data_IF_050978297244
#
_entry.id   IF_050978297244
#
_cell.length_a   1.000
_cell.length_b   1.000
_cell.length_c   1.000
_cell.angle_alpha   90.00
_cell.angle_beta   90.00
_cell.angle_gamma   90.00
#
_symmetry.space_group_name_H-M   'P 1'
#
loop_
_entity.id
_entity.type
_entity.pdbx_description
1 polymer ?
#
# COMPACT_ATOMS: atom_id res chain seq x y z
N UNK A 1 -3.21 -11.96 -15.80
CA UNK A 1 -3.43 -12.73 -15.34
C UNK A 1 -4.15 -13.82 -15.90
N UNK A 2 -4.27 -15.00 -15.62
CA UNK A 2 -4.74 -16.55 -16.28
C UNK A 2 -5.63 -15.91 -16.13
N UNK A 3 -6.92 -16.04 -17.23
CA UNK A 3 -8.53 -15.95 -17.17
C UNK A 3 -9.42 -17.34 -17.18
N UNK A 4 -9.54 -17.39 -15.95
CA UNK A 4 -10.65 -18.56 -16.10
C UNK A 4 -11.73 -18.88 -16.49
N UNK A 5 -12.56 -19.65 -17.27
CA UNK A 5 -14.06 -19.30 -17.40
C UNK A 5 -14.90 -19.63 -16.05
N UNK A 6 -16.47 -19.85 -16.20
CA UNK A 6 -16.56 -20.15 -14.97
C UNK A 6 -16.37 -21.77 -14.18
N UNK A 7 -16.67 -22.85 -14.85
CA UNK A 7 -16.07 -23.64 -14.69
C UNK A 7 -15.20 -24.06 -13.62
N UNK A 8 -13.72 -23.57 -14.33
CA UNK A 8 -12.44 -23.76 -13.97
C UNK A 8 -12.56 -23.03 -12.62
N UNK A 9 -12.77 -21.36 -12.66
CA UNK A 9 -12.90 -20.83 -11.94
C UNK A 9 -14.06 -21.27 -10.07
N UNK A 10 -14.89 -21.79 -10.74
CA UNK A 10 -15.63 -22.34 -9.07
C UNK A 10 -14.82 -23.61 -8.57
N UNK A 11 -14.72 -24.72 -9.77
CA UNK A 11 -13.93 -25.89 -9.35
C UNK A 11 -12.78 -25.08 -8.67
N UNK A 12 -11.72 -24.26 -9.22
CA UNK A 12 -10.84 -23.95 -8.17
C UNK A 12 -11.15 -23.44 -6.57
N UNK A 13 -12.17 -22.62 -6.97
CA UNK A 13 -12.88 -21.48 -5.53
C UNK A 13 -12.91 -23.28 -4.00
N UNK A 14 -13.89 -23.79 -4.54
CA UNK A 14 -14.38 -24.98 -4.00
C UNK A 14 -12.93 -25.67 -3.18
N UNK A 15 -11.96 -26.03 -4.06
CA UNK A 15 -10.47 -26.62 -3.34
C UNK A 15 -10.09 -25.33 -2.50
N UNK A 16 -10.23 -24.19 -2.95
CA UNK A 16 -9.33 -23.28 -2.15
C UNK A 16 -9.87 -23.00 -0.88
N UNK A 17 -11.26 -23.54 -0.98
CA UNK A 17 -12.61 -22.85 0.41
C UNK A 17 -12.23 -24.52 1.43
N UNK A 18 -11.75 -25.47 0.58
CA UNK A 18 -11.32 -26.92 1.64
C UNK A 18 -10.41 -26.58 2.24
N UNK A 19 -9.03 -25.87 1.59
CA UNK A 19 -8.39 -25.98 2.34
C UNK A 19 -7.64 -24.55 3.37
N UNK A 20 -9.00 -23.54 3.17
CA UNK A 20 -8.95 -22.65 3.55
C UNK A 20 -10.40 -22.15 3.91
N UNK A 21 -10.33 -23.05 5.10
CA UNK A 21 -12.02 -22.92 5.76
C UNK A 21 -12.46 -21.68 5.84
N UNK A 22 -13.35 -21.18 5.85
CA UNK A 22 -14.07 -20.02 6.18
C UNK A 22 -13.90 -19.26 7.18
N UNK A 23 -13.85 -18.10 7.46
CA UNK A 23 -13.99 -17.42 8.82
C UNK A 23 -15.30 -17.60 9.59
N UNK A 24 -15.50 -17.16 10.41
CA UNK A 24 -17.17 -17.13 11.16
C UNK A 24 -17.76 -15.91 10.61
N UNK A 25 -17.23 -15.07 10.50
CA UNK A 25 -17.61 -13.89 9.89
C UNK A 25 -18.15 -13.98 8.10
N UNK A 26 -17.86 -15.12 7.54
CA UNK A 26 -18.17 -16.27 6.24
C UNK A 26 -19.23 -16.64 6.44
N UNK A 27 -19.97 -17.11 7.22
CA UNK A 27 -20.82 -18.33 8.06
C UNK A 27 -22.32 -17.69 7.18
N UNK A 28 -22.97 -16.46 6.72
CA UNK A 28 -23.81 -16.06 5.74
C UNK A 28 -23.52 -16.28 4.35
N UNK A 29 -22.35 -15.74 4.03
CA UNK A 29 -21.92 -16.02 2.54
C UNK A 29 -21.83 -17.86 1.98
N UNK A 30 -21.33 -18.69 2.90
CA UNK A 30 -21.38 -19.96 2.76
C UNK A 30 -21.98 -20.86 2.97
N UNK A 31 -23.70 -20.13 3.59
CA UNK A 31 -24.86 -20.29 3.08
C UNK A 31 -25.35 -20.04 1.90
N UNK A 32 -25.09 -19.10 1.85
CA UNK A 32 -25.42 -18.64 0.25
C UNK A 32 -25.51 -19.55 -0.56
N UNK A 33 -24.39 -20.12 -0.85
CA UNK A 33 -23.16 -20.56 -1.62
C UNK A 33 -23.95 -22.00 -1.90
N UNK A 34 -24.30 -23.06 -0.50
CA UNK A 34 -24.76 -24.14 -0.41
C UNK A 34 -26.50 -23.74 -1.25
N UNK A 35 -27.01 -22.60 -0.99
CA UNK A 35 -28.58 -22.27 -1.64
C UNK A 35 -28.60 -22.63 -3.06
N UNK A 36 -26.96 -22.52 -4.03
CA UNK A 36 -26.92 -22.16 -4.88
C UNK A 36 -26.09 -23.84 -5.61
N UNK A 37 -26.22 -25.08 -4.41
CA UNK A 37 -25.42 -25.89 -5.25
C UNK A 37 -23.82 -25.90 -4.96
N UNK A 38 -23.61 -24.48 -4.63
CA UNK A 38 -21.96 -24.53 -4.37
C UNK A 38 -21.13 -24.77 -3.53
N UNK A 39 -20.34 -25.89 -2.80
CA UNK A 39 -19.85 -25.86 -1.37
C UNK A 39 -17.99 -26.17 -1.54
N UNK A 40 -17.60 -26.26 -0.71
CA UNK A 40 -16.19 -26.53 -0.64
C UNK A 40 -15.86 -28.09 -0.48
N UNK A 41 -15.10 -28.25 -1.73
CA UNK A 41 -14.56 -30.07 -1.72
C UNK A 41 -13.91 -30.19 -3.46
N UNK A 42 -13.15 -31.28 -3.33
CA UNK A 42 -12.60 -31.89 -4.47
C UNK A 42 -13.83 -32.55 -5.51
N UNK A 43 -14.97 -32.79 -4.87
CA UNK A 43 -16.08 -33.93 -5.60
C UNK A 43 -17.43 -32.42 -5.82
N UNK A 44 -17.19 -30.89 -5.98
CA UNK A 44 -17.86 -30.01 -6.20
C UNK A 44 -17.92 -29.89 -7.72
N UNK A 45 -18.52 -30.39 -8.57
CA UNK A 45 -18.86 -31.12 -10.27
C UNK A 45 -19.89 -29.72 -10.50
N UNK A 46 -19.20 -28.44 -11.37
CA UNK A 46 -19.78 -27.54 -11.59
C UNK A 46 -21.37 -27.98 -12.76
N UNK A 47 -20.63 -28.74 -13.83
CA UNK A 47 -21.50 -29.58 -14.64
C UNK A 47 -22.73 -30.22 -14.05
N UNK A 48 -23.46 -30.82 -12.77
CA UNK A 48 -24.28 -31.29 -12.22
C UNK A 48 -24.98 -30.27 -11.54
N UNK A 49 -24.81 -29.31 -11.42
CA UNK A 49 -25.66 -28.18 -11.02
C UNK A 49 -26.88 -28.04 -11.96
N UNK A 50 -28.19 -27.30 -11.55
CA UNK A 50 -29.12 -27.11 -12.50
C UNK A 50 -28.66 -25.99 -13.43
N UNK A 51 -29.24 -26.36 -14.98
CA UNK A 51 -29.38 -25.37 -15.79
C UNK A 51 -28.97 -23.81 -15.75
N UNK A 52 -30.21 -23.51 -14.65
CA UNK A 52 -30.68 -21.83 -14.39
C UNK A 52 -28.82 -21.41 -13.06
N UNK A 53 -28.57 -22.27 -12.43
CA UNK A 53 -27.61 -22.02 -11.60
C UNK A 53 -25.97 -21.78 -12.55
N UNK A 54 -26.10 -22.52 -13.64
CA UNK A 54 -25.14 -23.12 -14.58
C UNK A 54 -24.88 -21.49 -15.41
N UNK A 55 -26.13 -21.46 -15.94
CA UNK A 55 -25.98 -19.78 -16.40
C UNK A 55 -25.15 -18.63 -15.42
N UNK A 56 -26.18 -18.44 -14.51
CA UNK A 56 -26.15 -17.47 -13.38
C UNK A 56 -24.39 -17.31 -13.03
N UNK A 57 -23.97 -18.62 -12.99
CA UNK A 57 -22.37 -18.42 -12.63
C UNK A 57 -21.92 -18.32 -13.34
N UNK A 58 -21.85 -18.71 -14.88
CA UNK A 58 -21.71 -17.96 -15.95
C UNK A 58 -21.34 -16.60 -16.23
N UNK A 59 -22.47 -15.58 -16.31
CA UNK A 59 -22.70 -14.14 -16.24
C UNK A 59 -22.22 -13.70 -14.69
N UNK A 60 -21.81 -14.59 -13.54
CA UNK A 60 -21.70 -13.34 -12.33
C UNK A 60 -19.66 -13.68 -12.39
N UNK A 61 -18.97 -14.21 -12.68
CA UNK A 61 -17.43 -14.16 -13.26
C UNK A 61 -17.39 -12.69 -14.19
N UNK A 62 -17.60 -12.22 -15.05
CA UNK A 62 -17.62 -11.10 -15.68
C UNK A 62 -18.18 -10.23 -15.19
N UNK A 63 -19.56 -10.02 -14.74
CA UNK A 63 -20.14 -8.86 -13.94
C UNK A 63 -19.39 -8.50 -12.16
N UNK A 64 -19.04 -9.61 -11.87
CA UNK A 64 -18.12 -9.50 -10.23
C UNK A 64 -17.10 -8.36 -10.95
N UNK A 65 -16.00 -8.74 -12.35
CA UNK A 65 -15.01 -8.37 -12.24
C UNK A 65 -15.20 -6.72 -12.88
N UNK A 66 -16.10 -6.74 -13.31
CA UNK A 66 -16.53 -4.94 -13.84
C UNK A 66 -16.97 -4.67 -12.10
N UNK A 67 -17.41 -5.24 -11.35
CA UNK A 67 -17.84 -4.74 -10.39
C UNK A 67 -16.71 -4.44 -9.36
N UNK A 68 -15.67 -5.38 -9.06
CA UNK A 68 -13.98 -5.09 -8.55
C UNK A 68 -13.28 -4.00 -9.30
N UNK A 69 -13.22 -4.25 -10.57
CA UNK A 69 -12.38 -2.63 -11.37
C UNK A 69 -13.04 -1.58 -11.33
N UNK A 70 -14.58 -1.58 -11.12
CA UNK A 70 -15.30 -0.41 -10.57
C UNK A 70 -14.64 0.33 -9.32
N UNK A 71 -14.75 -0.63 -8.39
CA UNK A 71 -14.78 -0.27 -6.88
C UNK A 71 -12.96 -0.08 -6.69
N UNK A 72 -12.14 -0.74 -7.50
CA UNK A 72 -10.62 -0.35 -7.29
C UNK A 72 -10.56 0.92 -7.92
N UNK A 73 -10.89 1.71 -9.10
CA UNK A 73 -10.86 2.73 -9.40
C UNK A 73 -11.22 3.97 -8.50
N UNK A 74 -12.30 3.67 -7.59
CA UNK A 74 -12.95 4.41 -6.45
C UNK A 74 -12.24 4.46 -5.40
N UNK A 75 -11.09 3.36 -4.79
CA UNK A 75 -10.33 3.02 -3.70
C UNK A 75 -9.02 3.79 -3.66
N UNK A 76 -8.24 4.11 -5.15
CA UNK A 76 -7.19 4.57 -5.11
C UNK A 76 -7.37 6.07 -5.39
N UNK A 77 -8.60 6.56 -4.75
CA UNK A 77 -9.11 8.12 -4.44
C UNK A 77 -8.40 8.23 -2.79
N UNK A 78 -7.18 8.08 -2.20
CA UNK A 78 -6.41 7.66 -1.12
C UNK A 78 -6.71 9.40 -0.80
N UNK A 79 -6.81 9.80 1.04
CA UNK A 79 -6.91 11.14 0.90
C UNK A 79 -5.48 11.36 1.20
N UNK A 80 -5.29 12.69 0.43
CA UNK A 80 -3.85 13.23 0.11
C UNK A 80 -3.96 14.34 0.92
N UNK A 81 -3.18 14.17 2.12
CA UNK A 81 -2.56 15.52 2.93
C UNK A 81 -1.07 15.63 3.19
N UNK A 82 -1.19 17.21 2.80
CA UNK A 82 0.98 17.38 2.93
C UNK A 82 0.92 16.98 1.67
N UNK A 83 0.80 16.90 0.84
CA UNK A 83 0.91 16.01 -0.53
C UNK A 83 1.00 14.82 -0.45
N UNK A 84 1.27 14.17 0.78
CA UNK A 84 1.24 12.24 0.82
C UNK A 84 -0.01 11.61 0.47
N UNK A 85 0.04 10.69 -0.28
CA UNK A 85 -1.18 9.80 -0.15
C UNK A 85 -0.65 8.85 0.90
N UNK A 86 -1.72 8.20 1.56
CA UNK A 86 -2.02 7.17 2.32
C UNK A 86 -2.27 5.43 1.49
N UNK A 87 -1.31 5.03 1.58
CA UNK A 87 -1.75 3.56 1.26
C UNK A 87 -2.11 2.31 3.07
N UNK A 88 -3.24 2.56 3.52
CA UNK A 88 -3.80 1.84 4.41
C UNK A 88 -3.94 0.57 3.58
N UNK A 89 -3.42 -1.05 4.96
CA UNK A 89 -4.65 -2.03 4.59
C UNK A 89 -5.68 -1.64 5.36
N UNK A 90 -6.96 -2.09 4.79
CA UNK A 90 -8.47 -1.22 5.30
C UNK A 90 -8.94 -2.50 6.34
N UNK A 91 -7.75 -2.88 7.09
CA UNK A 91 -7.70 -3.63 8.33
C UNK A 91 -8.44 -5.10 7.86
N UNK A 92 -8.75 -4.92 8.95
CA UNK A 92 -9.81 -6.92 8.87
C UNK A 92 -10.84 -6.71 8.01
N UNK A 93 -11.05 -7.32 6.57
CA UNK A 93 -12.11 -7.05 5.96
C UNK A 93 -13.62 -7.46 6.50
N UNK A 94 -13.43 -8.68 7.17
CA UNK A 94 -14.43 -9.29 7.76
C UNK A 94 -15.42 -9.55 6.71
N UNK A 95 -16.86 -9.07 6.40
CA UNK A 95 -17.46 -9.38 5.45
C UNK A 95 -17.29 -8.27 4.28
N UNK A 96 -16.93 -7.30 4.15
CA UNK A 96 -16.51 -6.89 2.93
C UNK A 96 -15.93 -7.23 1.94
N UNK A 97 -16.52 -8.05 1.38
CA UNK A 97 -16.00 -9.04 0.17
C UNK A 97 -15.44 -8.13 -1.60
N UNK A 98 -15.87 -7.10 -0.90
CA UNK A 98 -15.29 -6.23 -2.02
C UNK A 98 -14.05 -5.29 -2.49
N UNK A 99 -13.92 -5.05 -1.07
CA UNK A 99 -12.68 -3.92 -0.85
C UNK A 99 -11.69 -5.82 -0.43
N UNK A 100 -12.01 -6.55 -0.11
CA UNK A 100 -10.84 -7.75 -0.46
C UNK A 100 -10.71 -8.31 -1.58
N UNK A 101 -11.20 -8.07 -2.62
CA UNK A 101 -11.26 -8.50 -3.72
C UNK A 101 -10.38 -7.25 -4.42
N UNK A 102 -10.58 -6.15 -4.35
CA UNK A 102 -9.87 -5.15 -4.81
C UNK A 102 -8.26 -5.43 -4.15
N UNK A 103 -8.22 -5.44 -3.04
CA UNK A 103 -6.81 -5.97 -2.57
C UNK A 103 -6.09 -7.09 -3.28
N UNK A 104 -7.05 -7.90 -3.36
CA UNK A 104 -6.12 -9.20 -3.66
C UNK A 104 -6.14 -8.86 -5.44
N UNK A 105 -6.89 -8.10 -5.79
CA UNK A 105 -6.43 -7.80 -7.32
C UNK A 105 -5.38 -6.77 -7.58
N UNK A 106 -5.44 -5.48 -6.95
CA UNK A 106 -4.24 -5.06 -6.61
C UNK A 106 -2.81 -5.24 -6.77
N UNK A 107 -2.39 -6.49 -6.05
CA UNK A 107 -1.40 -7.15 -6.01
C UNK A 107 -0.86 -6.26 -4.70
N UNK A 108 -0.91 -5.54 -4.15
CA UNK A 108 -0.22 -5.18 -2.85
C UNK A 108 -0.79 -5.61 -1.97
N UNK A 109 0.65 -6.67 -1.37
CA UNK A 109 -0.21 -7.52 -0.12
C UNK A 109 0.25 -6.33 1.04
N UNK A 110 -0.29 -5.64 1.53
CA UNK A 110 -1.05 -4.78 2.44
C UNK A 110 -0.51 -5.01 3.50
N UNK A 111 0.28 -5.22 4.50
CA UNK A 111 0.14 -5.42 6.23
C UNK A 111 -0.84 -5.03 6.64
N UNK A 112 -1.10 -5.54 7.91
CA UNK A 112 -2.59 -4.48 8.95
C UNK A 112 -1.71 -3.35 8.67
N UNK A 113 -2.57 -2.36 9.12
CA UNK A 113 -2.23 -1.17 9.78
C UNK A 113 -1.73 -0.82 10.80
N UNK A 114 -1.64 -1.98 12.29
CA UNK A 114 -0.59 -2.15 12.67
C UNK A 114 0.71 -2.42 12.63
N UNK A 115 0.71 -3.49 11.91
CA UNK A 115 2.12 -3.70 11.08
C UNK A 115 3.01 -3.34 10.67
N UNK A 116 2.62 -2.34 9.32
CA UNK A 116 2.71 -1.37 8.47
C UNK A 116 2.10 -0.08 8.06
N UNK A 117 2.46 1.14 7.93
CA UNK A 117 1.48 1.80 7.43
C UNK A 117 2.85 2.57 6.14
N UNK A 118 2.35 2.96 4.61
CA UNK A 118 3.21 3.42 3.26
C UNK A 118 2.75 5.00 3.59
N UNK A 119 3.20 5.65 3.53
CA UNK A 119 2.85 7.16 3.12
C UNK A 119 4.00 7.36 1.70
N UNK A 120 3.66 7.99 0.62
CA UNK A 120 4.10 7.56 -0.85
C UNK A 120 3.85 9.57 -1.16
N UNK A 121 4.46 10.15 -2.21
CA UNK A 121 4.49 11.50 -2.20
C UNK A 121 5.49 11.19 -3.85
N UNK A 122 5.21 12.11 -5.12
CA UNK A 122 6.09 12.32 -6.41
C UNK A 122 5.61 13.96 -6.28
N UNK A 123 5.32 14.44 -5.16
CA UNK A 123 5.37 16.12 -5.45
C UNK A 123 5.84 17.12 -3.88
N UNK A 124 6.23 18.16 -4.35
CA UNK A 124 6.43 18.77 -3.31
C UNK A 124 5.08 19.88 -2.41
N UNK A 125 5.67 20.59 -1.26
CA UNK A 125 4.83 20.90 -0.70
C UNK A 125 3.26 22.57 -1.45
N UNK A 126 4.25 22.66 -2.77
CA UNK A 126 3.31 23.26 -4.03
C UNK A 126 2.23 22.22 -4.42
N UNK A 127 2.59 20.98 -4.82
CA UNK A 127 2.21 19.89 -5.66
C UNK A 127 2.96 19.77 -7.13
N UNK A 128 4.65 20.40 -7.51
CA UNK A 128 4.86 20.32 -7.90
C UNK A 128 5.71 19.48 -8.38
N UNK A 129 5.98 18.35 -9.33
CA UNK A 129 6.67 17.04 -9.45
C UNK A 129 8.05 17.60 -9.10
N UNK A 130 8.50 16.17 -7.79
CA UNK A 130 9.78 15.98 -7.61
C UNK A 130 10.83 15.83 -8.41
N UNK A 131 11.89 16.85 -8.68
CA UNK A 131 13.17 16.12 -9.52
C UNK A 131 14.40 16.97 -8.80
N UNK A 132 15.57 15.70 -9.12
CA UNK A 132 16.66 16.42 -8.59
C UNK A 132 17.60 17.25 -9.17
N UNK A 133 16.99 17.84 -9.75
CA UNK A 133 17.99 19.12 -10.17
C UNK A 133 17.46 19.93 -9.24
N UNK A 134 16.51 19.90 -8.18
CA UNK A 134 16.06 20.72 -7.03
C UNK A 134 16.65 19.93 -5.49
N UNK A 135 16.89 21.15 -4.51
CA UNK A 135 17.16 20.32 -3.33
C UNK A 135 15.76 20.52 -2.83
N UNK A 136 15.43 19.19 -2.09
CA UNK A 136 14.38 19.19 -0.76
C UNK A 136 15.02 18.92 0.55
N UNK A 137 13.83 19.29 1.42
CA UNK A 137 13.96 18.89 2.89
C UNK A 137 12.48 18.30 3.34
N UNK A 138 12.41 17.25 3.84
CA UNK A 138 11.45 16.84 5.28
C UNK A 138 11.85 17.09 6.10
N UNK A 139 11.29 18.10 7.40
CA UNK A 139 11.73 18.86 8.74
C UNK A 139 10.70 18.34 9.67
N UNK A 140 10.60 17.00 10.51
CA UNK A 140 9.93 16.48 11.57
C UNK A 140 10.88 17.52 12.72
N UNK A 141 9.52 18.32 13.46
CA UNK A 141 10.00 18.21 14.75
C UNK A 141 9.85 17.66 15.72
N UNK A 142 10.45 18.26 16.60
CA UNK A 142 10.64 16.91 17.88
C UNK A 142 9.32 15.74 18.17
N UNK A 143 8.59 16.44 18.16
CA UNK A 143 7.04 15.63 18.91
C UNK A 143 6.46 14.98 17.40
N UNK A 144 7.19 15.00 15.99
CA UNK A 144 6.09 14.96 15.10
C UNK A 144 7.74 13.84 14.20
N UNK A 145 8.50 13.25 14.74
CA UNK A 145 9.34 11.87 14.41
C UNK A 145 8.41 11.24 14.05
N UNK A 146 8.61 10.01 13.01
CA UNK A 146 7.51 9.33 13.12
C UNK A 146 7.42 8.20 13.91
N UNK A 147 6.19 8.44 14.94
CA UNK A 147 6.18 7.50 15.74
C UNK A 147 5.70 6.20 15.43
N UNK A 148 6.76 5.37 15.65
CA UNK A 148 6.38 4.09 15.79
C UNK A 148 7.30 3.23 16.86
N UNK A 149 6.74 2.02 17.40
CA UNK A 149 7.42 0.97 17.96
C UNK A 149 8.20 0.09 17.24
N UNK A 150 8.37 -0.15 16.19
CA UNK A 150 9.88 -1.11 15.56
C UNK A 150 10.48 0.43 15.23
N UNK A 151 10.79 0.92 13.76
CA UNK A 151 11.36 1.60 13.03
C UNK A 151 10.33 2.53 11.94
N UNK A 152 11.28 3.41 11.29
CA UNK A 152 10.82 3.97 10.00
C UNK A 152 11.34 3.75 9.36
N UNK A 153 11.11 4.36 7.89
CA UNK A 153 12.55 4.64 6.73
C UNK A 153 11.98 5.14 5.90
N UNK A 154 12.56 6.13 4.91
CA UNK A 154 12.28 6.85 3.77
C UNK A 154 13.10 6.17 2.74
N UNK A 155 12.70 5.37 1.55
CA UNK A 155 12.93 5.26 0.11
C UNK A 155 12.51 6.10 -0.73
N UNK A 156 13.51 6.39 -1.93
CA UNK A 156 13.37 7.43 -3.40
C UNK A 156 13.61 5.81 -4.03
N UNK A 157 12.80 6.49 -5.06
CA UNK A 157 12.32 5.45 -6.08
C UNK A 157 12.19 6.13 -7.50
N UNK A 158 12.69 5.92 -8.72
CA UNK A 158 12.80 6.84 -9.60
C UNK A 158 11.52 6.73 -11.01
N UNK A 159 10.99 7.41 -11.63
CA UNK A 159 9.70 7.29 -11.72
C UNK A 159 9.01 5.92 -12.32
N UNK A 160 10.47 4.74 -12.44
CA UNK A 160 9.93 3.87 -13.13
C UNK A 160 10.01 2.42 -11.88
N UNK A 161 9.83 3.11 -10.49
CA UNK A 161 9.82 2.45 -8.92
C UNK A 161 11.13 1.86 -8.76
N UNK A 162 12.26 1.72 -9.65
CA UNK A 162 13.04 1.57 -9.45
C UNK A 162 14.08 2.19 -8.26
N UNK A 163 15.15 1.22 -7.22
CA UNK A 163 15.93 2.20 -6.30
C UNK A 163 17.25 3.10 -6.73
N UNK A 164 17.64 3.98 -6.86
CA UNK A 164 18.24 4.70 -7.71
C UNK A 164 19.59 4.22 -7.45
N UNK A 165 20.36 4.27 -8.26
CA UNK A 165 22.23 4.15 -8.00
C UNK A 165 22.78 5.51 -7.45
N UNK A 166 23.50 5.26 -6.58
CA UNK A 166 24.52 6.52 -6.05
C UNK A 166 25.93 6.20 -5.66
N UNK A 167 26.61 7.48 -5.42
CA UNK A 167 27.70 7.03 -4.69
C UNK A 167 28.22 6.51 -3.50
N UNK A 168 27.03 6.66 -2.44
CA UNK A 168 27.13 6.66 -1.21
C UNK A 168 26.15 4.86 -0.67
N UNK A 169 25.50 4.49 -2.11
CA UNK A 169 24.89 3.45 -1.57
C UNK A 169 23.73 3.39 -0.55
N UNK A 170 23.14 4.57 -0.76
CA UNK A 170 22.09 5.10 0.49
C UNK A 170 20.94 5.23 -0.56
N UNK A 171 20.12 4.15 -0.21
CA UNK A 171 18.82 4.12 -1.45
C UNK A 171 17.10 4.56 -0.58
N UNK A 172 17.69 4.24 1.14
CA UNK A 172 17.21 4.35 2.44
C UNK A 172 17.55 4.93 3.19
N UNK A 173 17.10 5.84 4.46
CA UNK A 173 17.03 6.13 5.03
C UNK A 173 16.24 6.16 6.26
N UNK A 174 16.70 5.79 8.07
CA UNK A 174 15.51 5.83 8.59
C UNK A 174 16.06 6.26 10.42
N UNK A 175 15.82 5.47 11.08
CA UNK A 175 15.75 5.54 12.38
C UNK A 175 17.29 4.66 12.75
N UNK A 176 17.31 3.56 12.37
CA UNK A 176 18.70 2.75 12.01
C UNK A 176 20.07 3.53 11.41
N UNK A 177 19.78 4.32 10.83
CA UNK A 177 20.70 5.42 10.42
C UNK A 177 21.09 6.48 11.26
N UNK A 178 22.34 6.46 11.42
CA UNK A 178 23.54 7.54 12.49
C UNK A 178 22.92 9.09 12.45
N UNK A 179 21.65 9.75 12.64
CA UNK A 179 21.01 10.51 11.92
C UNK A 179 21.05 11.69 12.79
N UNK A 180 21.59 12.69 12.56
CA UNK A 180 21.89 13.79 13.43
C UNK A 180 20.54 15.04 13.90
N UNK A 181 20.31 15.05 14.95
CA UNK A 181 18.97 16.25 15.15
C UNK A 181 19.81 17.26 15.19
N UNK A 182 19.12 18.30 14.73
CA UNK A 182 19.12 19.68 15.21
C UNK A 182 18.80 20.12 16.02
N UNK A 183 19.68 21.40 16.68
CA UNK A 183 20.02 21.77 18.03
C UNK A 183 18.68 22.18 19.31
N UNK A 184 17.29 22.52 17.81
CA UNK A 184 15.74 22.03 18.93
C UNK A 184 15.89 20.80 19.19
N UNK A 185 16.69 19.92 18.69
CA UNK A 185 16.20 18.35 18.84
C UNK A 185 15.06 17.94 17.57
N UNK A 186 14.56 19.14 16.69
CA UNK A 186 13.80 18.63 15.21
C UNK A 186 14.97 17.55 14.34
N UNK A 187 14.38 16.93 13.64
CA UNK A 187 15.46 16.16 12.31
C UNK A 187 14.97 16.84 11.09
N UNK A 188 15.94 16.74 10.46
CA UNK A 188 15.41 17.55 9.22
C UNK A 188 16.24 16.50 8.16
N UNK A 189 15.99 15.82 7.15
CA UNK A 189 16.24 14.96 6.05
C UNK A 189 16.33 15.54 4.69
N UNK A 190 17.19 15.81 3.97
CA UNK A 190 17.90 16.52 2.81
C UNK A 190 17.91 15.23 1.88
N UNK A 191 16.56 15.52 0.49
CA UNK A 191 16.94 14.87 -0.57
C UNK A 191 17.53 15.56 -2.03
N UNK A 192 18.24 15.33 -2.30
CA UNK A 192 19.15 16.19 -3.40
C UNK A 192 20.19 15.31 -4.49
N UNK A 193 20.58 15.93 -5.36
CA UNK A 193 21.79 14.92 -5.76
C UNK A 193 23.22 15.59 -5.85
N UNK A 194 23.05 16.76 -5.44
CA UNK A 194 24.82 17.09 -5.07
C UNK A 194 24.72 17.50 -3.59
N UNK A 195 26.16 16.73 -3.29
CA UNK A 195 26.36 16.65 -1.98
C UNK A 195 25.90 17.94 -0.73
N UNK A 196 25.01 17.56 0.04
CA UNK A 196 24.60 18.81 0.98
C UNK A 196 25.51 19.66 1.96
N UNK A 197 26.82 19.07 2.20
CA UNK A 197 28.32 19.89 2.36
C UNK A 197 28.06 18.97 4.26
N UNK A 198 29.06 19.49 4.61
CA UNK A 198 29.22 19.38 5.95
C UNK A 198 28.02 19.17 7.13
N UNK A 199 28.20 17.99 7.83
CA UNK A 199 26.92 17.84 9.20
C UNK A 199 25.59 17.01 8.57
N UNK A 200 25.51 17.80 7.16
CA UNK A 200 23.92 17.29 6.58
C UNK A 200 24.07 16.09 5.56
N UNK A 201 25.42 15.57 5.30
CA UNK A 201 25.37 14.10 4.60
C UNK A 201 24.59 12.98 5.86
N UNK A 202 24.91 12.94 7.09
CA UNK A 202 24.27 12.64 8.18
C UNK A 202 22.93 11.69 7.62
N UNK A 203 21.95 13.09 7.04
CA UNK A 203 20.60 13.08 6.57
C UNK A 203 20.16 12.78 5.75
N UNK A 204 21.29 12.71 4.60
CA UNK A 204 20.86 12.66 3.26
C UNK A 204 20.72 11.59 2.56
N UNK A 205 19.73 11.75 1.85
CA UNK A 205 19.45 10.60 0.82
C UNK A 205 19.35 11.37 -0.90
N UNK A 206 20.44 10.47 -1.74
CA UNK A 206 20.39 10.88 -2.54
C UNK A 206 19.58 10.50 -3.68
N UNK A 207 19.45 11.99 -4.47
CA UNK A 207 18.13 11.86 -5.44
C UNK A 207 19.20 11.58 -7.12
N UNK A 208 18.61 11.33 -8.01
CA UNK A 208 18.58 11.57 -9.64
C UNK A 208 18.67 12.68 -9.93
N UNK A 209 19.69 13.22 -10.99
CA UNK A 209 19.21 14.28 -11.82
C UNK A 209 17.68 14.83 -12.46
N UNK A 210 16.87 13.44 -12.32
CA UNK A 210 15.58 13.17 -12.55
C UNK A 210 14.14 13.37 -11.82
N UNK A 211 13.47 12.81 -12.46
CA UNK A 211 11.75 13.12 -11.81
C UNK A 211 12.18 11.68 -10.33
N UNK A 212 11.58 11.76 -9.31
CA UNK A 212 11.69 10.64 -8.42
C UNK A 212 10.28 10.33 -7.18
N UNK A 213 10.13 9.69 -6.66
CA UNK A 213 8.96 9.45 -5.96
C UNK A 213 9.76 8.88 -4.54
N UNK A 214 9.02 9.25 -3.50
CA UNK A 214 9.13 8.73 -1.74
C UNK A 214 8.53 7.99 -1.16
N UNK A 215 8.91 7.03 -0.52
CA UNK A 215 7.63 6.73 0.70
C UNK A 215 8.76 6.61 1.69
N UNK A 216 7.63 6.99 2.69
CA UNK A 216 7.65 6.39 4.10
C UNK A 216 6.97 5.33 4.49
N UNK A 217 7.88 4.24 5.18
CA UNK A 217 7.24 3.06 5.31
C UNK A 217 7.57 3.41 7.12
N UNK A 218 6.73 2.84 7.81
CA UNK A 218 6.32 2.97 9.38
C UNK A 218 5.85 1.54 9.46
N UNK A 219 6.73 1.06 10.59
CA UNK A 219 6.75 -0.80 10.87
C UNK A 219 6.47 -0.65 12.07
N UNK A 220 4.87 -1.05 12.77
CA UNK A 220 4.80 -0.82 13.84
C UNK A 220 4.11 0.12 14.29
N UNK A 221 3.62 0.81 13.44
CA UNK A 221 2.86 2.41 14.19
C UNK A 221 1.97 2.86 15.16
N UNK A 222 2.42 3.66 16.04
CA UNK A 222 1.37 4.27 17.34
C UNK A 222 0.51 4.15 16.50
N UNK A 223 -0.49 4.49 17.42
CA UNK A 223 -1.95 4.86 17.29
C UNK A 223 -2.39 6.27 16.66
N UNK A 224 -1.29 7.11 16.77
CA UNK A 224 -1.07 8.59 15.99
C UNK A 224 -1.60 8.38 14.81
N UNK A 225 -0.74 7.13 14.03
CA UNK A 225 -0.46 7.40 12.30
C UNK A 225 -1.81 6.82 12.08
N UNK A 226 -2.96 6.20 12.52
CA UNK A 226 -3.98 5.68 11.86
C UNK A 226 -5.02 6.19 12.61
N UNK A 227 -4.94 7.36 13.63
CA UNK A 227 -5.92 8.06 13.74
C UNK A 227 -5.50 9.16 13.33
N UNK A 228 -5.09 9.89 11.99
CA UNK A 228 -4.51 11.11 11.53
C UNK A 228 -4.10 12.06 12.18
N UNK A 229 -4.00 11.67 13.54
CA UNK A 229 -3.22 12.97 14.79
C UNK A 229 -1.47 13.53 13.92
N UNK A 230 -0.97 12.02 13.75
CA UNK A 230 0.53 12.43 12.62
C UNK A 230 0.18 12.23 11.36
N UNK A 231 0.97 12.82 10.69
CA UNK A 231 1.24 12.56 9.32
C UNK A 231 2.44 13.45 8.86
N UNK A 232 3.23 12.39 7.31
CA UNK A 232 4.17 13.31 7.17
C UNK A 232 4.20 14.22 7.29
N UNK A 233 5.63 15.33 7.47
CA UNK A 233 5.58 16.54 6.42
C UNK A 233 5.60 16.84 5.53
N UNK A 234 5.21 17.90 4.82
CA UNK A 234 5.50 17.88 3.36
C UNK A 234 6.84 18.03 2.98
N UNK A 235 6.88 17.54 1.88
CA UNK A 235 8.47 17.90 1.52
C UNK A 235 8.62 19.18 0.32
N UNK A 236 9.68 20.35 1.31
CA UNK A 236 9.67 21.12 1.25
C UNK A 236 10.69 21.48 0.27
N UNK A 237 10.57 22.41 -1.39
CA UNK A 237 12.02 22.85 -1.85
C UNK A 237 13.14 23.69 -1.25
N UNK A 238 13.94 23.84 -1.23
CA UNK A 238 14.83 24.65 -0.74
C UNK A 238 15.15 25.73 -2.57
N UNK A 239 15.28 26.87 -1.58
CA UNK A 239 15.28 28.30 -2.57
C UNK A 239 17.28 27.89 -2.52
#
# INVERSE_FOLDING_TARGET
>A
MARYDAPAFYKRLARLMLKNPAQACDAEMVAEFAWIGFFPGDDFAFEMLPAATVQAMHLAVPAAQVRIANAEKSAVAGKVINSWSLNLHPGRFEADYISRAVAARSGVAVALAEDMVCFQTAVDHTGEPLNGANQYVIHFSRERIPPVNAFWSITLYDSKQHLVQNNIHRHVIGDHDRLRLNSDNSLSIYIQHEWPGMNREFNWLPAPKDSFNLVVRMYWPKPDVFSGRWRPPAVTRMN
#
